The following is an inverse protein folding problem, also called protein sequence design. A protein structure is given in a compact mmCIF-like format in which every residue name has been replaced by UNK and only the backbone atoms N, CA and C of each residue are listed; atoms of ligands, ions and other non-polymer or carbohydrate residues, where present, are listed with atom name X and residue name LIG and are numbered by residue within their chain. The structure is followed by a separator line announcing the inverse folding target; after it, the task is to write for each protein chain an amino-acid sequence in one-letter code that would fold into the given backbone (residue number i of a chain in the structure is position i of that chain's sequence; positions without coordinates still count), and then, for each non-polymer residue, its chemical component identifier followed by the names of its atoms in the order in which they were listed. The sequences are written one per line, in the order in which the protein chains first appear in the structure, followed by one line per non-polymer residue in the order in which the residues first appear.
data_IF_743609719001
#
_entry.id   IF_743609719001
#
_cell.length_a   1.000
_cell.length_b   1.000
_cell.length_c   1.000
_cell.angle_alpha   90.00
_cell.angle_beta   90.00
_cell.angle_gamma   90.00
#
_symmetry.space_group_name_H-M   'P 1'
#
loop_
_entity.id
_entity.type
_entity.pdbx_description
1 polymer ?
#
# COMPACT_ATOMS: atom_id res chain seq x y z
N UNK A 1 29.78 11.23 -73.43
CA UNK A 1 28.45 11.17 -73.37
C UNK A 1 28.62 11.29 -71.82
N UNK A 2 27.95 11.58 -70.59
CA UNK A 2 27.85 11.42 -69.55
C UNK A 2 26.63 10.82 -68.92
N UNK A 3 26.38 10.01 -68.81
CA UNK A 3 24.54 10.15 -67.54
C UNK A 3 24.85 10.28 -66.05
N UNK A 4 24.66 11.47 -66.20
CA UNK A 4 24.73 12.00 -64.42
C UNK A 4 23.68 11.13 -63.76
N UNK A 5 24.35 10.41 -62.72
CA UNK A 5 24.39 9.94 -61.23
C UNK A 5 23.47 10.84 -60.67
N UNK A 6 22.14 10.94 -60.55
CA UNK A 6 21.31 11.40 -59.57
C UNK A 6 20.90 10.47 -58.28
N UNK A 7 22.10 11.24 -57.57
CA UNK A 7 21.97 10.44 -55.96
C UNK A 7 21.12 11.16 -55.76
N UNK A 8 19.65 10.14 -55.37
CA UNK A 8 18.62 10.26 -54.66
C UNK A 8 19.19 10.10 -53.16
N UNK A 9 19.35 11.37 -52.37
CA UNK A 9 19.58 11.58 -50.84
C UNK A 9 18.31 10.91 -50.13
N UNK A 10 17.56 9.49 -49.85
CA UNK A 10 16.75 9.07 -49.09
C UNK A 10 17.12 10.12 -47.84
N UNK A 11 16.86 10.82 -46.92
CA UNK A 11 16.65 11.63 -45.84
C UNK A 11 15.21 10.29 -45.31
N UNK A 12 16.21 9.20 -44.50
CA UNK A 12 15.27 8.29 -43.71
C UNK A 12 15.38 9.23 -42.21
N UNK A 13 13.52 9.87 -42.63
CA UNK A 13 13.37 10.16 -41.17
C UNK A 13 13.38 9.23 -39.99
N UNK A 14 14.58 9.27 -39.05
CA UNK A 14 13.71 8.23 -37.72
C UNK A 14 12.55 9.17 -36.92
N UNK A 15 11.92 8.69 -36.81
CA UNK A 15 10.19 8.66 -36.20
C UNK A 15 10.87 8.18 -34.82
N UNK A 16 11.14 8.82 -34.04
CA UNK A 16 11.68 8.30 -32.67
C UNK A 16 9.93 8.38 -32.01
N UNK A 17 9.33 7.28 -31.94
CA UNK A 17 8.43 7.25 -31.03
C UNK A 17 8.77 7.04 -29.78
N UNK A 18 8.13 8.23 -28.99
CA UNK A 18 8.73 9.02 -27.48
C UNK A 18 7.20 7.84 -26.69
N UNK A 19 7.66 6.80 -26.90
CA UNK A 19 6.65 5.85 -25.47
C UNK A 19 6.84 6.96 -24.31
N UNK A 20 5.93 7.94 -24.36
CA UNK A 20 5.41 8.27 -23.05
C UNK A 20 4.87 7.67 -22.31
N UNK A 21 5.14 6.70 -21.19
CA UNK A 21 4.91 5.79 -20.61
C UNK A 21 3.67 6.67 -19.95
N UNK A 22 2.37 6.48 -19.78
CA UNK A 22 1.06 6.67 -19.39
C UNK A 22 1.61 6.62 -17.52
N UNK A 23 2.44 7.20 -16.81
CA UNK A 23 2.21 6.92 -15.40
C UNK A 23 0.93 6.78 -15.25
N UNK A 24 0.50 5.48 -14.67
CA UNK A 24 -0.88 4.64 -14.27
C UNK A 24 -0.81 5.62 -13.01
N UNK A 25 -1.65 6.39 -12.81
CA UNK A 25 -1.90 7.21 -11.23
C UNK A 25 -2.48 6.23 -10.45
N UNK A 26 -1.54 6.15 -9.85
CA UNK A 26 -2.25 4.89 -8.30
C UNK A 26 -3.57 5.28 -7.71
N UNK A 27 -4.02 4.38 -7.19
CA UNK A 27 -5.04 4.58 -6.01
C UNK A 27 -4.91 4.91 -4.75
N UNK A 28 -3.81 4.67 -4.83
CA UNK A 28 -3.40 5.56 -3.64
C UNK A 28 -2.13 6.34 -3.53
N UNK A 29 -1.89 7.79 -2.96
CA UNK A 29 -1.21 8.87 -3.72
C UNK A 29 0.46 8.63 -2.39
N UNK A 30 1.47 8.46 -3.24
CA UNK A 30 2.86 8.31 -2.78
C UNK A 30 2.82 6.95 -2.37
N UNK A 31 3.24 6.74 -0.78
CA UNK A 31 3.28 5.34 -0.19
C UNK A 31 2.47 5.61 1.05
N UNK A 32 1.58 4.26 1.62
CA UNK A 32 1.44 4.31 2.77
C UNK A 32 2.17 4.64 4.16
N UNK A 33 1.91 5.18 5.11
CA UNK A 33 2.45 5.09 6.25
C UNK A 33 2.19 3.72 7.41
N UNK A 34 2.60 3.73 8.46
CA UNK A 34 2.31 2.83 9.29
C UNK A 34 2.97 3.18 11.31
N UNK A 35 2.43 3.52 12.24
CA UNK A 35 2.68 3.76 13.54
C UNK A 35 2.55 3.36 14.40
N UNK A 36 3.06 2.65 15.20
CA UNK A 36 3.06 2.03 16.25
C UNK A 36 3.18 3.10 17.53
N UNK A 37 2.17 2.92 18.33
CA UNK A 37 2.29 3.77 19.49
C UNK A 37 2.25 2.57 20.65
N UNK A 38 2.60 1.04 20.54
CA UNK A 38 3.07 0.67 21.69
C UNK A 38 1.86 -0.30 22.32
N UNK A 39 0.74 0.31 21.73
CA UNK A 39 -0.36 -0.24 22.04
C UNK A 39 -1.73 -0.95 20.62
N UNK A 40 -1.35 -0.06 19.32
CA UNK A 40 -2.20 -0.33 18.29
C UNK A 40 -1.07 0.29 17.15
N UNK A 41 -1.64 -0.23 16.51
CA UNK A 41 -0.83 0.25 14.86
C UNK A 41 -2.07 1.30 13.98
N UNK A 42 -1.78 2.20 13.87
CA UNK A 42 -2.32 3.22 12.82
C UNK A 42 -1.66 3.09 11.49
N UNK A 43 -2.30 2.74 10.24
CA UNK A 43 -1.94 2.93 9.25
C UNK A 43 -2.17 4.07 8.38
N UNK A 44 -2.10 5.08 7.75
CA UNK A 44 -2.07 5.70 6.73
C UNK A 44 -2.19 6.16 5.71
N UNK A 45 -3.10 6.59 4.66
CA UNK A 45 -2.91 6.66 3.42
C UNK A 45 -3.61 7.92 2.85
N UNK A 46 -3.29 7.84 2.12
CA UNK A 46 -4.09 9.35 1.03
C UNK A 46 -4.55 8.97 -0.48
N UNK A 47 -5.56 9.01 -0.84
CA UNK A 47 -6.41 8.19 -1.70
C UNK A 47 -5.96 9.31 -2.99
N UNK A 48 -5.61 8.70 -3.96
CA UNK A 48 -5.35 9.59 -5.65
C UNK A 48 -6.36 9.68 -6.31
N UNK A 49 -6.66 8.70 -7.54
CA UNK A 49 -7.82 8.86 -7.58
C UNK A 49 -8.41 7.10 -7.44
N UNK A 50 -9.75 7.61 -7.41
CA UNK A 50 -10.76 6.41 -6.89
C UNK A 50 -12.04 5.86 -7.80
N UNK A 51 -11.59 6.42 -9.11
CA UNK A 51 -12.53 6.47 -9.72
C UNK A 51 -13.04 4.98 -10.06
N UNK A 52 -14.27 4.31 -9.17
CA UNK A 52 -14.79 2.86 -9.50
C UNK A 52 -14.29 2.12 -7.94
N UNK A 53 -13.51 2.60 -7.40
CA UNK A 53 -12.68 2.02 -6.00
C UNK A 53 -14.37 2.35 -5.35
N UNK A 54 -14.78 0.73 -4.58
CA UNK A 54 -15.74 0.59 -3.50
C UNK A 54 -15.25 0.78 -2.38
N UNK A 55 -13.76 0.11 -1.89
CA UNK A 55 -13.76 0.01 -0.68
C UNK A 55 -11.94 -0.51 -0.53
N UNK A 56 -11.69 -0.98 0.27
CA UNK A 56 -10.13 -1.53 1.00
C UNK A 56 -10.39 -2.50 1.11
N UNK A 57 -9.32 -3.14 0.69
CA UNK A 57 -9.00 -4.56 1.89
C UNK A 57 -7.97 -4.26 2.66
N UNK A 58 -8.10 -4.51 4.02
CA UNK A 58 -6.48 -4.29 4.60
C UNK A 58 -6.31 -5.47 5.55
N UNK A 59 -5.19 -6.32 5.17
CA UNK A 59 -4.11 -7.32 5.64
C UNK A 59 -2.77 -7.41 6.34
N UNK A 60 -2.67 -8.22 7.28
CA UNK A 60 -1.64 -8.14 8.43
C UNK A 60 -0.99 -9.20 8.42
N UNK A 61 0.18 -9.36 7.94
CA UNK A 61 0.86 -10.53 8.28
C UNK A 61 2.03 -10.14 9.52
N UNK A 62 2.48 -11.27 10.55
CA UNK A 62 3.52 -10.78 11.63
C UNK A 62 4.77 -11.80 10.96
N UNK A 63 6.26 -10.65 11.18
CA UNK A 63 7.53 -11.12 10.79
C UNK A 63 7.27 -11.49 9.24
N UNK A 64 8.61 -12.07 8.93
CA UNK A 64 8.72 -11.76 7.00
C UNK A 64 8.20 -13.26 6.70
N UNK A 65 7.77 -14.44 7.23
CA UNK A 65 7.18 -15.57 6.70
C UNK A 65 5.82 -15.81 7.09
N UNK A 66 5.34 -14.61 8.24
CA UNK A 66 3.74 -14.99 8.30
C UNK A 66 3.11 -15.01 7.15
N UNK A 67 1.87 -15.78 7.17
CA UNK A 67 0.31 -14.98 6.37
C UNK A 67 -0.35 -14.26 6.40
N UNK A 68 -0.92 -13.59 5.45
CA UNK A 68 -1.22 -12.43 5.45
C UNK A 68 -2.93 -12.75 6.09
N UNK A 69 -3.48 -12.35 7.33
CA UNK A 69 -4.84 -11.86 7.37
C UNK A 69 -5.37 -11.07 7.69
N UNK A 70 -7.13 -11.02 6.90
CA UNK A 70 -7.95 -9.95 6.73
C UNK A 70 -7.87 -9.37 7.84
N UNK A 71 -7.63 -8.12 7.86
CA UNK A 71 -8.40 -7.36 9.67
C UNK A 71 -9.76 -6.92 9.10
N UNK A 72 -9.52 -6.05 7.67
CA UNK A 72 -10.84 -5.28 7.21
C UNK A 72 -11.09 -5.69 5.80
N UNK A 73 -12.35 -6.49 5.59
CA UNK A 73 -12.46 -6.85 3.82
C UNK A 73 -12.78 -5.76 3.16
N UNK A 74 -13.49 -4.60 3.88
CA UNK A 74 -14.09 -3.84 3.04
C UNK A 74 -13.70 -2.43 3.67
N UNK A 75 -12.78 -1.43 3.62
CA UNK A 75 -12.89 -0.46 4.31
C UNK A 75 -13.30 0.68 3.45
N UNK A 76 -14.53 1.53 3.60
CA UNK A 76 -15.49 2.05 2.60
C UNK A 76 -15.08 3.08 2.01
N UNK A 77 -14.65 3.15 0.71
CA UNK A 77 -13.98 4.41 -0.07
C UNK A 77 -14.91 5.94 0.35
N UNK A 78 -13.64 7.01 0.21
CA UNK A 78 -14.76 8.35 0.75
C UNK A 78 -14.68 8.93 -0.77
N UNK A 79 -13.80 8.59 -1.63
CA UNK A 79 -13.40 9.31 -2.88
C UNK A 79 -12.39 9.77 -3.27
N UNK A 80 -12.13 10.19 -4.12
CA UNK A 80 -10.46 10.74 -4.49
C UNK A 80 -10.05 11.85 -3.78
N UNK A 81 -8.63 11.90 -3.66
CA UNK A 81 -7.96 13.28 -2.74
C UNK A 81 -8.39 13.00 -1.32
N UNK A 82 -8.48 12.11 -0.64
CA UNK A 82 -9.07 11.95 1.03
C UNK A 82 -7.93 10.93 1.66
N UNK A 83 -7.99 11.42 3.14
CA UNK A 83 -7.17 10.84 3.85
C UNK A 83 -7.97 9.54 4.42
N UNK A 84 -6.75 8.67 5.02
CA UNK A 84 -7.84 7.48 5.36
C UNK A 84 -6.71 7.01 6.54
N UNK A 85 -7.58 7.03 7.89
CA UNK A 85 -6.63 6.14 8.90
C UNK A 85 -7.36 4.73 8.89
N UNK A 86 -6.36 4.01 9.41
CA UNK A 86 -7.21 2.57 10.25
C UNK A 86 -6.41 2.47 11.21
N UNK A 87 -6.79 1.96 12.40
CA UNK A 87 -6.18 1.45 13.66
C UNK A 87 -6.31 0.03 14.10
N UNK A 88 -5.31 -0.55 13.77
CA UNK A 88 -5.31 -1.79 14.24
C UNK A 88 -4.90 -2.23 15.97
N UNK A 89 -6.18 -2.29 16.33
CA UNK A 89 -6.20 -2.40 18.09
C UNK A 89 -5.52 -3.91 18.49
N UNK A 90 -5.65 -4.70 17.53
CA UNK A 90 -5.29 -6.27 17.73
C UNK A 90 -3.77 -6.82 17.77
N UNK A 91 -3.22 -5.78 17.45
CA UNK A 91 -1.25 -6.07 17.21
C UNK A 91 -0.76 -6.33 18.16
N UNK A 92 -1.21 -6.06 19.69
CA UNK A 92 -0.70 -6.16 20.95
C UNK A 92 -0.93 -7.75 21.54
N UNK A 93 -2.21 -8.37 20.69
CA UNK A 93 -2.24 -10.03 20.66
C UNK A 93 -1.58 -10.94 20.09
N UNK A 94 -0.37 -10.10 19.49
CA UNK A 94 0.07 -11.46 18.67
C UNK A 94 1.93 -11.37 19.35
N UNK A 95 2.52 -12.13 19.53
CA UNK A 95 4.15 -12.30 19.69
C UNK A 95 4.53 -11.24 18.99
N UNK A 96 4.20 -11.64 17.60
CA UNK A 96 5.34 -10.90 16.61
C UNK A 96 5.73 -9.11 17.00
N UNK A 97 7.19 -8.63 16.61
CA UNK A 97 7.51 -7.19 17.05
C UNK A 97 7.62 -6.81 15.95
N UNK A 98 7.39 -7.21 14.86
CA UNK A 98 7.83 -6.92 13.10
C UNK A 98 6.19 -6.91 12.47
N UNK A 99 5.76 -6.27 11.83
CA UNK A 99 4.17 -6.85 10.96
C UNK A 99 4.36 -5.95 9.88
N UNK A 100 3.71 -6.34 8.42
CA UNK A 100 3.75 -6.13 7.49
C UNK A 100 2.01 -5.99 7.30
N UNK A 101 1.80 -5.05 6.70
CA UNK A 101 0.49 -4.73 6.05
C UNK A 101 0.28 -4.51 4.92
N UNK A 102 -0.84 -4.53 4.22
CA UNK A 102 -1.61 -4.81 2.60
C UNK A 102 -2.58 -4.17 2.72
N UNK A 103 -2.55 -2.74 2.33
CA UNK A 103 -3.88 -2.26 1.24
C UNK A 103 -4.23 -2.54 -0.45
N UNK A 104 -5.29 -3.01 -0.50
CA UNK A 104 -5.49 -3.21 -1.58
C UNK A 104 -6.92 -2.74 -2.38
N UNK A 105 -7.05 -2.11 -3.29
CA UNK A 105 -8.47 -1.42 -3.64
C UNK A 105 -8.99 -2.32 -4.26
N UNK A 106 -10.12 -2.36 -3.59
CA UNK A 106 -11.27 -3.04 -4.67
C UNK A 106 -12.32 -2.15 -5.36
N UNK A 107 -12.29 -2.44 -6.48
CA UNK A 107 -13.47 -2.18 -7.82
C UNK A 107 -14.67 -2.58 -7.67
N UNK A 108 -15.64 -1.73 -8.23
CA UNK A 108 -17.63 -2.20 -8.27
C UNK A 108 -17.45 -3.38 -9.16
N UNK A 109 -16.20 -3.52 -10.50
CA UNK A 109 -15.98 -4.71 -11.08
C UNK A 109 -15.88 -6.12 -10.49
N UNK A 110 -15.05 -5.96 -9.20
CA UNK A 110 -14.58 -7.01 -8.29
C UNK A 110 -13.77 -7.18 -8.70
N UNK A 111 -12.25 -6.14 -9.32
CA UNK A 111 -11.49 -5.91 -10.03
C UNK A 111 -10.54 -5.59 -8.55
N UNK A 112 -9.19 -5.90 -8.64
CA UNK A 112 -8.60 -5.63 -7.33
C UNK A 112 -7.32 -4.47 -7.85
N UNK A 113 -7.16 -3.76 -6.96
CA UNK A 113 -5.48 -3.14 -7.17
C UNK A 113 -4.29 -3.89 -7.01
N UNK A 114 -3.14 -3.73 -7.49
CA UNK A 114 -1.97 -3.91 -6.86
C UNK A 114 -1.57 -3.80 -5.38
N UNK A 115 -1.24 -4.72 -4.54
CA UNK A 115 -1.18 -4.23 -2.76
C UNK A 115 0.03 -3.28 -2.73
N UNK A 116 -0.36 -2.18 -1.83
CA UNK A 116 0.53 -1.32 -1.24
C UNK A 116 0.78 -2.29 0.16
N UNK A 117 2.07 -2.71 0.11
CA UNK A 117 2.90 -3.19 1.36
C UNK A 117 3.59 -1.89 1.87
N UNK A 118 3.44 -2.02 3.32
CA UNK A 118 3.75 -1.49 4.55
C UNK A 118 4.44 -1.66 5.56
N UNK A 119 5.90 -1.98 5.94
CA UNK A 119 6.65 -2.73 7.16
C UNK A 119 6.48 -1.67 8.62
N UNK A 120 6.15 -2.18 9.29
CA UNK A 120 6.29 -1.33 10.90
C UNK A 120 6.81 -2.31 12.09
N UNK A 121 7.88 -1.95 12.71
CA UNK A 121 8.20 -2.67 14.23
C UNK A 121 7.17 -2.30 15.52
N UNK A 122 6.58 -2.87 15.92
CA UNK A 122 5.78 -2.90 17.04
C UNK A 122 6.42 -3.33 17.99
N UNK A 123 6.37 -2.44 19.75
CA UNK A 123 6.95 -3.05 21.06
C UNK A 123 5.84 -2.35 21.67
N UNK A 124 5.18 -3.73 22.56
CA UNK A 124 4.55 -3.43 23.45
C UNK A 124 5.59 -2.45 24.91
N UNK A 125 4.51 -1.54 24.99
CA UNK A 125 5.13 -0.72 26.08
C UNK A 125 5.20 -1.13 27.32
N UNK A 126 6.47 -1.09 27.76
CA UNK A 126 6.80 -1.40 29.32
C UNK A 126 6.10 -1.55 30.47
N UNK A 127 5.22 -0.25 30.29
CA UNK A 127 4.03 -0.22 31.75
C UNK A 127 2.82 -1.07 31.28
N UNK A 128 1.94 -1.21 29.85
CA UNK A 128 1.57 -2.51 29.89
C UNK A 128 1.93 -3.48 30.10
N UNK A 129 3.42 -4.00 30.03
CA UNK A 129 3.54 -5.34 30.74
C UNK A 129 3.98 -5.54 31.96
N UNK A 130 4.07 -4.21 32.39
CA UNK A 130 4.33 -4.39 34.02
C UNK A 130 2.61 -4.27 34.77
N UNK A 131 2.06 -3.95 34.00
CA UNK A 131 0.22 -4.42 34.50
C UNK A 131 -0.02 -5.28 34.43
N UNK A 132 0.06 -6.32 33.56
CA UNK A 132 0.26 -7.34 33.29
C UNK A 132 0.80 -8.32 34.11
N UNK A 133 1.75 -8.32 34.60
CA UNK A 133 2.44 -8.86 35.21
C UNK A 133 2.12 -8.33 36.75
N UNK A 134 1.56 -7.66 37.76
CA UNK A 134 0.79 -6.58 38.49
C UNK A 134 -0.67 -8.02 38.77
N UNK A 135 -1.28 -8.05 37.73
CA UNK A 135 -2.20 -8.48 37.76
C UNK A 135 -2.43 -10.23 37.87
N UNK A 136 -1.24 -10.57 37.35
CA UNK A 136 -1.40 -12.13 37.44
C UNK A 136 -0.64 -12.45 39.26
N UNK A 137 -0.15 -11.51 39.99
CA UNK A 137 0.09 -11.39 41.14
C UNK A 137 -0.81 -11.51 42.18
N UNK A 138 -2.21 -11.19 41.86
CA UNK A 138 -3.32 -10.59 42.33
C UNK A 138 -4.46 -11.76 42.41
N UNK A 139 -4.11 -12.30 41.53
CA UNK A 139 -5.19 -13.67 41.39
C UNK A 139 -5.34 -14.76 42.77
#
# INVERSE_FOLDING_TARGET
MNPSLKRSLLLGGVLALSLAGIASAGVIKGQPSARSDGSSITIHWDSDDETGVVGYEIARKAGWDGQYVVLMPSYKSKGSNQPYDFVDETAFRTSGTFYKYRITAIYSSGARSDPYEIGVSHTVSSVRRTWGSIKAMFR
#
